data_IF_889089986632
#
_entry.id   IF_889089986632
#
_cell.length_a   1.000
_cell.length_b   1.000
_cell.length_c   1.000
_cell.angle_alpha   90.00
_cell.angle_beta   90.00
_cell.angle_gamma   90.00
#
_symmetry.space_group_name_H-M   'P 1'
#
loop_
_entity.id
_entity.type
_entity.pdbx_description
1 polymer ?
#
# COMPACT_ATOMS: atom_id res chain seq x y z
N UNK A 1 -25.22 -34.32 -27.56
CA UNK A 1 -23.95 -33.70 -27.02
C UNK A 1 -24.09 -31.86 -26.10
N UNK A 2 -23.92 -32.23 -25.08
CA UNK A 2 -23.66 -31.64 -24.13
C UNK A 2 -22.85 -30.99 -23.83
N UNK A 3 -23.01 -29.30 -24.88
CA UNK A 3 -21.86 -28.79 -24.26
C UNK A 3 -21.70 -28.01 -22.98
N UNK A 4 -20.88 -28.76 -22.16
CA UNK A 4 -21.08 -28.18 -20.64
C UNK A 4 -19.80 -26.69 -20.96
N UNK A 5 -20.69 -25.72 -20.94
CA UNK A 5 -19.99 -24.27 -20.87
C UNK A 5 -19.42 -24.41 -19.43
N UNK A 6 -18.24 -24.80 -19.09
CA UNK A 6 -17.39 -24.04 -18.15
C UNK A 6 -17.67 -22.78 -17.69
N UNK A 7 -17.81 -22.44 -16.56
CA UNK A 7 -18.84 -21.48 -15.84
C UNK A 7 -17.16 -20.79 -15.83
N UNK A 8 -16.84 -19.79 -16.28
CA UNK A 8 -15.56 -19.28 -16.09
C UNK A 8 -15.80 -18.41 -14.27
N UNK A 9 -14.71 -18.94 -13.85
CA UNK A 9 -14.24 -18.67 -12.46
C UNK A 9 -13.64 -17.03 -13.08
N UNK A 10 -14.60 -16.64 -12.25
CA UNK A 10 -14.14 -15.03 -11.97
C UNK A 10 -12.86 -15.32 -11.28
N UNK A 11 -11.86 -15.37 -12.07
CA UNK A 11 -10.54 -15.22 -11.45
C UNK A 11 -10.41 -14.15 -10.90
N UNK A 12 -10.54 -14.05 -9.41
CA UNK A 12 -10.55 -13.15 -8.50
C UNK A 12 -8.99 -12.42 -8.93
N UNK A 13 -8.38 -11.39 -8.80
CA UNK A 13 -6.91 -11.16 -9.06
C UNK A 13 -6.79 -11.51 -7.95
N UNK A 14 -5.60 -12.49 -8.69
CA UNK A 14 -4.72 -12.98 -7.39
C UNK A 14 -3.84 -11.76 -6.96
N UNK A 15 -4.11 -11.17 -6.36
CA UNK A 15 -3.44 -10.39 -5.25
C UNK A 15 -2.36 -10.64 -4.97
N UNK A 16 -0.81 -10.21 -5.73
CA UNK A 16 0.09 -10.86 -4.56
C UNK A 16 0.32 -10.74 -3.18
N UNK A 17 0.74 -12.00 -2.44
CA UNK A 17 0.32 -11.39 -0.87
C UNK A 17 1.55 -10.71 -0.06
N UNK A 18 2.17 -9.89 -1.04
CA UNK A 18 2.86 -8.66 -0.60
C UNK A 18 1.71 -7.65 -0.99
N UNK A 19 0.98 -7.52 -1.91
CA UNK A 19 -0.07 -6.65 -1.71
C UNK A 19 -1.22 -6.66 -0.84
N UNK A 20 -1.54 -7.48 -0.95
CA UNK A 20 -2.24 -7.65 0.35
C UNK A 20 -1.97 -7.29 1.77
N UNK A 21 -0.57 -7.64 2.11
CA UNK A 21 0.01 -7.37 3.31
C UNK A 21 -0.14 -6.12 3.13
N UNK A 22 0.56 -4.82 2.39
CA UNK A 22 0.63 -3.46 2.33
C UNK A 22 -1.12 -3.10 2.65
N UNK A 23 -2.36 -3.21 1.78
CA UNK A 23 -3.90 -2.95 1.88
C UNK A 23 -4.03 -3.22 3.42
N UNK A 24 -3.48 -4.34 3.83
CA UNK A 24 -3.69 -4.58 5.65
C UNK A 24 -3.21 -3.12 6.74
N UNK A 25 -1.61 -3.02 6.34
CA UNK A 25 -1.28 -2.09 6.68
C UNK A 25 -1.53 -0.86 6.91
N UNK A 26 -2.15 -0.44 5.55
CA UNK A 26 -2.73 1.02 5.10
C UNK A 26 -4.19 0.80 5.83
N UNK A 27 -5.03 -0.10 6.55
CA UNK A 27 -6.25 -0.21 7.44
C UNK A 27 -5.94 0.24 8.63
N UNK A 28 -4.62 0.27 9.21
CA UNK A 28 -4.24 -0.17 10.36
C UNK A 28 -3.45 1.09 10.75
N UNK A 29 -2.29 2.07 9.66
CA UNK A 29 -2.08 3.10 9.94
C UNK A 29 -2.64 3.96 9.63
N UNK A 30 -2.67 5.02 11.08
CA UNK A 30 -3.16 6.41 10.66
C UNK A 30 -2.72 7.40 9.73
N UNK A 31 -3.02 7.83 8.64
CA UNK A 31 -2.42 8.53 7.18
C UNK A 31 -3.68 10.34 7.65
N UNK A 32 -2.92 11.17 7.28
CA UNK A 32 -3.49 11.72 6.79
C UNK A 32 -4.34 11.76 5.18
N UNK A 33 -5.49 12.20 5.17
CA UNK A 33 -6.28 12.03 3.88
C UNK A 33 -5.89 12.04 2.04
N UNK A 34 -4.88 13.25 2.03
CA UNK A 34 -4.23 13.17 0.75
C UNK A 34 -3.29 12.28 0.47
N UNK A 35 -2.67 11.64 1.65
CA UNK A 35 -1.66 10.41 1.52
C UNK A 35 -2.06 8.81 1.61
N UNK A 36 -3.22 9.02 2.32
CA UNK A 36 -4.03 7.91 2.11
C UNK A 36 -4.30 7.31 0.78
N UNK A 37 -4.96 8.76 -0.43
CA UNK A 37 -5.52 8.86 -1.33
C UNK A 37 -4.47 8.51 -2.50
N UNK A 38 -3.38 8.85 -1.80
CA UNK A 38 -1.77 8.80 -3.06
C UNK A 38 -1.43 7.45 -2.97
N UNK A 39 -1.39 6.62 -1.73
CA UNK A 39 -1.08 5.28 -1.08
C UNK A 39 -2.32 4.28 -1.81
N UNK A 40 -3.48 4.46 -1.95
CA UNK A 40 -4.70 3.75 -2.93
C UNK A 40 -4.36 3.71 -3.78
N UNK A 41 -4.07 5.03 -5.05
CA UNK A 41 -4.42 5.00 -6.15
C UNK A 41 -2.85 4.29 -6.50
N UNK A 42 -1.93 4.42 -5.61
CA UNK A 42 -0.47 3.37 -6.15
C UNK A 42 -0.45 1.69 -6.20
N UNK A 43 -1.26 1.70 -4.96
CA UNK A 43 -1.58 0.10 -5.01
C UNK A 43 -2.67 -0.41 -6.27
N UNK A 44 -4.14 0.33 -6.18
CA UNK A 44 -4.88 0.00 -7.65
C UNK A 44 -3.66 -0.38 -9.08
N UNK A 45 -2.57 0.71 -8.96
CA UNK A 45 -1.40 0.78 -10.15
C UNK A 45 -0.54 -0.58 -10.19
N UNK A 46 -0.20 -0.95 -8.79
CA UNK A 46 0.51 -1.90 -8.92
C UNK A 46 -0.14 -2.82 -8.86
N UNK A 47 -1.35 -3.25 -8.62
CA UNK A 47 -2.62 -4.37 -8.66
C UNK A 47 -1.97 -4.85 -10.26
N UNK A 48 -2.41 -3.62 -11.44
CA UNK A 48 -2.32 -4.03 -12.35
C UNK A 48 -0.61 -3.86 -13.38
N UNK A 49 0.26 -3.95 -12.36
CA UNK A 49 1.96 -3.50 -12.84
C UNK A 49 2.22 -5.35 -13.23
N UNK A 50 2.82 -5.71 -13.81
CA UNK A 50 3.52 -6.92 -14.04
C UNK A 50 4.62 -7.27 -12.56
N UNK A 51 4.72 -8.08 -12.14
CA UNK A 51 5.53 -8.21 -11.04
C UNK A 51 7.40 -8.24 -11.14
N UNK A 52 7.40 -8.88 -12.80
CA UNK A 52 8.91 -8.91 -13.50
C UNK A 52 9.38 -8.11 -13.51
N UNK A 53 8.51 -6.84 -14.15
CA UNK A 53 9.58 -5.20 -14.03
C UNK A 53 9.71 -4.50 -13.42
N UNK A 54 10.93 -3.81 -12.93
CA UNK A 54 11.56 -3.04 -12.18
C UNK A 54 10.75 -2.27 -11.70
N UNK A 55 9.93 -1.55 -12.51
CA UNK A 55 8.93 -0.17 -11.80
C UNK A 55 7.78 -1.03 -11.08
N UNK A 56 7.56 -2.40 -10.76
CA UNK A 56 6.79 -2.76 -9.32
C UNK A 56 7.42 -2.94 -8.12
N UNK A 57 8.85 -3.33 -8.31
CA UNK A 57 9.70 -3.11 -6.75
C UNK A 57 9.64 -1.76 -6.80
N UNK A 58 9.70 -0.72 -7.53
CA UNK A 58 9.99 0.74 -7.10
C UNK A 58 8.96 1.06 -5.98
N UNK A 59 7.24 0.67 -6.83
CA UNK A 59 5.86 1.14 -6.23
C UNK A 59 5.77 0.51 -4.86
N UNK A 60 6.49 -0.58 -4.81
CA UNK A 60 6.20 -1.47 -3.51
C UNK A 60 6.53 -0.83 -2.24
N UNK A 61 8.29 -0.37 -2.76
CA UNK A 61 9.13 0.62 -2.11
C UNK A 61 8.92 1.62 -1.44
N UNK A 62 7.98 2.54 -2.35
CA UNK A 62 7.24 3.15 -2.30
C UNK A 62 6.06 3.75 -1.55
N UNK A 63 5.24 2.42 -1.63
CA UNK A 63 4.35 2.59 -0.76
C UNK A 63 4.52 1.92 0.59
N UNK A 64 5.28 0.97 0.81
CA UNK A 64 5.87 0.95 2.38
C UNK A 64 6.54 1.76 2.63
N UNK A 65 7.21 2.42 2.04
CA UNK A 65 8.06 3.57 3.03
C UNK A 65 7.09 4.85 3.49
N UNK A 66 5.64 5.55 2.59
CA UNK A 66 4.58 6.32 2.95
C UNK A 66 4.16 5.73 4.26
N UNK A 67 3.92 4.15 4.16
CA UNK A 67 3.38 3.35 5.47
C UNK A 67 4.21 3.55 6.63
N UNK A 68 5.28 3.38 6.90
CA UNK A 68 6.45 3.25 7.69
C UNK A 68 6.55 4.88 8.21
N UNK A 69 6.42 6.09 7.43
CA UNK A 69 6.41 7.30 8.56
C UNK A 69 5.63 7.50 9.57
N UNK A 70 6.16 8.47 10.49
CA UNK A 70 5.13 8.97 11.86
C UNK A 70 4.68 9.65 11.94
N UNK A 71 3.23 9.71 10.57
CA UNK A 71 2.61 11.08 10.67
C UNK A 71 1.97 11.72 11.91
N UNK A 72 2.01 11.18 12.72
CA UNK A 72 1.12 11.24 13.62
C UNK A 72 1.37 11.29 15.16
N UNK A 73 3.00 10.81 15.17
CA UNK A 73 4.01 10.72 16.26
C UNK A 73 4.65 11.59 16.36
N UNK A 74 5.05 12.57 17.89
CA UNK A 74 5.90 13.72 18.09
C UNK A 74 6.30 13.56 19.23
N UNK A 75 7.73 14.04 19.12
CA UNK A 75 8.34 14.21 20.43
C UNK A 75 7.97 14.94 21.57
N UNK A 76 8.22 14.69 22.69
CA UNK A 76 7.91 16.01 23.37
C UNK A 76 8.90 16.89 23.37
N UNK A 77 8.58 18.62 23.37
CA UNK A 77 9.82 19.21 22.78
C UNK A 77 10.20 19.88 24.72
N UNK A 78 11.75 20.54 24.52
CA UNK A 78 12.16 20.79 25.37
C UNK A 78 12.52 22.39 25.28
N UNK A 79 11.93 23.18 25.79
CA UNK A 79 12.08 24.83 26.04
C UNK A 79 12.94 25.21 26.97
N UNK A 80 14.08 24.47 27.34
CA UNK A 80 15.03 24.95 28.37
C UNK A 80 15.52 26.29 27.70
N UNK A 81 15.64 27.14 27.65
CA UNK A 81 16.24 28.54 27.39
C UNK A 81 17.61 28.66 28.00
N UNK A 82 17.99 28.35 29.50
CA UNK A 82 18.76 28.32 29.77
C UNK A 82 20.19 26.92 29.62
N UNK A 83 19.66 26.12 28.70
CA UNK A 83 20.59 24.66 28.48
C UNK A 83 20.80 25.19 27.24
N UNK A 84 20.26 26.28 26.12
CA UNK A 84 20.81 26.53 24.90
C UNK A 84 22.12 27.54 24.53
#
# INVERSE_FOLDING_TARGET
MIFFRKPEEEEEPKLSAELRELRAVLAKTRLPEHVAAVVARELERLEKTDPSIPEYSIGVNYVEYLLALPWYAYTEDNLDLQRA
#
